data_IF_423409861395
#
_entry.id   IF_423409861395
#
_cell.length_a   1.000
_cell.length_b   1.000
_cell.length_c   1.000
_cell.angle_alpha   90.00
_cell.angle_beta   90.00
_cell.angle_gamma   90.00
#
_symmetry.space_group_name_H-M   'P 1'
#
loop_
_entity.id
_entity.type
_entity.pdbx_description
1 polymer ?
#
# COMPACT_ATOMS: atom_id res chain seq x y z
N UNK A 1 4.28 -1.42 19.73
CA UNK A 1 4.33 -1.12 18.46
C UNK A 1 5.22 -0.24 17.85
N UNK A 2 5.78 0.44 16.98
CA UNK A 2 6.23 1.94 16.88
C UNK A 2 6.10 2.32 15.20
N UNK A 3 5.41 3.36 15.37
CA UNK A 3 4.50 4.24 14.00
C UNK A 3 5.43 5.54 13.74
N UNK A 4 5.71 5.79 12.82
CA UNK A 4 6.39 6.88 12.31
C UNK A 4 5.41 8.22 11.72
N UNK A 5 5.16 9.04 12.34
CA UNK A 5 4.08 9.98 12.19
C UNK A 5 4.81 11.34 11.14
N UNK A 6 4.32 11.76 9.69
CA UNK A 6 4.52 12.72 9.33
C UNK A 6 3.48 13.77 8.70
N UNK A 7 3.92 14.69 8.32
CA UNK A 7 3.67 16.12 7.77
C UNK A 7 2.42 16.96 8.58
N UNK A 8 0.65 17.09 8.16
CA UNK A 8 0.27 17.96 9.24
C UNK A 8 -0.18 17.96 10.25
N UNK A 9 0.65 17.19 11.30
CA UNK A 9 0.03 16.95 12.70
C UNK A 9 0.78 18.07 13.75
N UNK A 10 0.22 18.62 14.58
CA UNK A 10 1.04 19.19 15.88
C UNK A 10 2.99 19.00 16.39
N UNK A 11 3.35 17.54 16.47
CA UNK A 11 4.36 16.75 16.85
C UNK A 11 4.70 15.70 15.76
N UNK A 12 5.38 15.64 14.41
CA UNK A 12 5.79 14.69 13.66
C UNK A 12 6.75 14.03 14.31
N UNK A 13 6.80 12.50 14.07
CA UNK A 13 7.94 12.02 14.66
C UNK A 13 7.37 10.77 15.34
N UNK A 14 8.54 9.71 16.00
CA UNK A 14 7.89 7.89 16.11
C UNK A 14 7.63 7.72 17.02
N UNK A 15 6.38 7.42 17.47
CA UNK A 15 5.29 6.89 18.91
C UNK A 15 5.62 5.48 18.56
N UNK A 16 5.09 5.22 19.95
CA UNK A 16 5.29 3.86 20.52
C UNK A 16 3.50 3.91 20.93
N UNK A 17 2.79 2.51 20.49
CA UNK A 17 1.40 2.49 20.39
C UNK A 17 1.10 1.29 20.82
N UNK A 18 0.26 0.57 21.30
CA UNK A 18 -0.77 -0.65 22.20
C UNK A 18 -1.10 -1.83 20.55
N UNK A 19 -1.46 -2.81 20.71
CA UNK A 19 -1.33 -3.82 19.62
C UNK A 19 -3.31 -3.41 19.64
N UNK A 20 -3.22 -3.27 18.69
CA UNK A 20 -5.14 -2.65 18.24
C UNK A 20 -5.01 -0.95 17.99
N UNK A 21 -4.36 -0.58 18.42
CA UNK A 21 -4.66 0.93 18.03
C UNK A 21 -4.87 1.36 16.40
N UNK A 22 -5.27 2.75 16.58
CA UNK A 22 -5.78 3.03 14.46
C UNK A 22 -4.81 3.90 14.67
N UNK A 23 -5.21 4.37 13.12
CA UNK A 23 -4.27 5.61 12.75
C UNK A 23 -5.02 6.88 13.56
N UNK A 24 -5.90 7.36 13.75
CA UNK A 24 -6.55 8.08 14.52
C UNK A 24 -5.78 8.26 15.90
N UNK A 25 -5.50 6.53 16.71
CA UNK A 25 -4.77 7.08 18.24
C UNK A 25 -3.12 7.54 17.82
N UNK A 26 -2.91 7.25 16.49
CA UNK A 26 -1.69 7.77 16.47
C UNK A 26 -1.17 8.84 16.32
N UNK A 27 -2.14 9.19 15.09
CA UNK A 27 -2.41 11.26 14.97
C UNK A 27 -2.67 11.83 16.86
N UNK A 28 -3.71 11.21 17.45
CA UNK A 28 -3.98 11.42 18.72
C UNK A 28 -2.61 11.36 19.36
N UNK A 29 -1.96 10.77 19.59
CA UNK A 29 -0.07 10.78 20.27
C UNK A 29 0.70 11.95 19.51
N UNK A 30 0.51 11.68 18.14
CA UNK A 30 0.94 13.34 17.54
C UNK A 30 0.67 14.51 18.13
N UNK A 31 -0.25 14.45 18.94
CA UNK A 31 -1.06 15.63 19.51
C UNK A 31 -2.22 16.55 18.54
N UNK A 32 -2.40 15.72 16.97
CA UNK A 32 -3.67 15.34 16.50
C UNK A 32 -2.96 16.55 15.52
N UNK A 33 -4.34 16.48 14.32
CA UNK A 33 -4.22 17.77 13.19
C UNK A 33 -3.85 18.97 13.35
N UNK A 34 -3.03 19.01 12.31
CA UNK A 34 -3.20 20.72 12.24
C UNK A 34 -4.40 21.04 11.15
N UNK A 35 -4.77 22.26 11.65
CA UNK A 35 -5.75 23.30 11.02
C UNK A 35 -5.70 23.09 8.87
N UNK A 36 -4.56 22.56 8.49
CA UNK A 36 -4.07 22.81 7.31
C UNK A 36 -3.99 21.51 7.09
N UNK A 37 -4.42 20.14 7.31
CA UNK A 37 -4.40 18.88 7.29
C UNK A 37 -5.86 18.53 6.42
N UNK A 38 -5.53 17.17 5.55
CA UNK A 38 -6.26 16.95 4.54
C UNK A 38 -7.04 15.90 5.07
N UNK A 39 -7.46 15.45 6.42
CA UNK A 39 -7.84 14.35 7.20
C UNK A 39 -8.27 13.07 5.95
N UNK A 40 -8.91 13.67 5.01
CA UNK A 40 -9.85 12.91 4.43
C UNK A 40 -8.80 11.94 3.48
N UNK A 41 -7.71 12.07 3.51
CA UNK A 41 -6.65 11.47 2.63
C UNK A 41 -6.36 10.34 3.21
N UNK A 42 -6.42 9.87 5.10
CA UNK A 42 -6.00 9.15 5.67
C UNK A 42 -6.86 8.19 6.06
N UNK A 43 -6.86 7.00 5.83
CA UNK A 43 -7.70 6.47 6.97
C UNK A 43 -7.84 5.47 7.62
N UNK A 44 -8.31 6.78 9.22
CA UNK A 44 -8.24 7.17 10.27
C UNK A 44 -8.52 5.78 11.04
N UNK A 45 -10.04 5.22 10.57
CA UNK A 45 -10.13 3.61 10.76
C UNK A 45 -9.58 2.47 10.82
N UNK A 46 -8.59 2.55 10.13
CA UNK A 46 -7.65 1.47 9.91
C UNK A 46 -6.80 0.77 10.82
N UNK A 47 -6.18 -0.17 11.66
CA UNK A 47 -5.38 -0.90 12.66
C UNK A 47 -3.85 -0.07 12.00
N UNK A 48 -3.11 0.30 12.73
CA UNK A 48 -1.74 0.37 12.89
C UNK A 48 -0.96 -0.86 12.84
N UNK A 49 0.19 -1.14 12.28
CA UNK A 49 1.04 -2.12 11.99
C UNK A 49 2.66 -1.49 12.54
N UNK A 50 3.42 -2.30 13.43
CA UNK A 50 4.82 -1.98 13.68
C UNK A 50 5.63 -2.17 12.51
N UNK A 51 6.15 -0.69 12.62
CA UNK A 51 7.16 -0.15 11.99
C UNK A 51 6.97 0.69 10.73
N UNK A 52 5.23 0.86 10.39
CA UNK A 52 4.77 1.73 9.51
C UNK A 52 5.07 3.16 9.67
N UNK A 53 4.44 4.14 8.35
CA UNK A 53 4.28 5.02 8.41
C UNK A 53 3.35 6.25 8.06
N UNK A 54 2.82 6.79 9.02
CA UNK A 54 1.66 7.95 8.44
C UNK A 54 2.04 8.97 8.09
N UNK A 55 1.83 9.43 6.56
CA UNK A 55 1.85 10.95 6.30
C UNK A 55 0.63 11.04 6.11
N UNK A 56 0.36 12.49 6.68
CA UNK A 56 -0.72 13.67 6.82
C UNK A 56 -0.45 14.29 5.66
N UNK A 57 -1.19 14.86 4.73
CA UNK A 57 -0.79 16.06 3.58
C UNK A 57 -1.78 16.99 4.28
N UNK A 58 -1.25 18.00 3.62
CA UNK A 58 -1.93 19.29 3.74
C UNK A 58 -3.20 19.28 2.26
N UNK A 59 -4.03 20.62 2.75
CA UNK A 59 -5.25 21.07 2.13
C UNK A 59 -4.68 21.26 0.72
N UNK A 60 -4.61 20.39 -0.63
CA UNK A 60 -4.33 21.13 -1.90
C UNK A 60 -3.07 20.64 -2.28
N UNK A 61 -2.39 19.76 -1.23
CA UNK A 61 -1.02 18.71 -0.98
C UNK A 61 -1.13 17.32 -1.78
N UNK A 62 -0.94 17.74 -2.95
CA UNK A 62 -0.79 16.09 -3.67
C UNK A 62 0.02 15.11 -2.98
N UNK A 63 -0.07 14.56 -2.27
CA UNK A 63 0.57 13.40 -1.11
C UNK A 63 1.68 12.92 -1.82
N UNK A 64 2.99 13.18 -2.05
CA UNK A 64 4.24 12.57 -2.52
C UNK A 64 4.27 10.72 -2.58
N UNK A 65 3.80 10.16 -3.48
CA UNK A 65 3.63 8.51 -3.24
C UNK A 65 5.03 8.20 -3.01
N UNK A 66 5.94 8.62 -3.28
CA UNK A 66 7.00 8.11 -2.94
C UNK A 66 7.00 7.16 -1.56
N UNK A 67 6.45 8.14 -0.48
CA UNK A 67 6.09 7.63 1.11
C UNK A 67 4.80 7.30 1.59
N UNK A 68 4.30 6.33 1.21
CA UNK A 68 3.01 5.78 1.53
C UNK A 68 2.47 4.62 1.07
N UNK A 69 2.54 4.25 -0.04
CA UNK A 69 1.95 3.55 -0.98
C UNK A 69 2.23 2.01 -1.06
N UNK A 70 3.69 1.89 -0.15
CA UNK A 70 3.46 0.47 0.18
C UNK A 70 2.29 -0.39 0.15
N UNK A 71 2.01 -1.13 -1.16
CA UNK A 71 0.69 -1.28 -1.41
C UNK A 71 -0.28 -2.85 -0.34
N UNK A 72 -1.41 -2.17 -0.05
CA UNK A 72 -2.33 -3.11 1.50
C UNK A 72 -1.76 -4.60 1.28
N UNK A 73 -0.59 -4.45 1.92
CA UNK A 73 -0.19 -5.82 2.32
C UNK A 73 -1.15 -7.15 3.42
N UNK A 74 -2.20 -7.05 2.85
CA UNK A 74 -3.08 -8.04 3.96
C UNK A 74 -2.60 -9.34 3.85
N UNK A 75 -1.85 -9.13 4.77
CA UNK A 75 -1.23 -10.85 4.95
C UNK A 75 0.13 -10.89 4.20
N UNK A 76 0.78 -10.05 4.25
CA UNK A 76 1.95 -9.99 3.04
C UNK A 76 1.83 -10.63 1.74
N UNK A 77 0.71 -10.10 1.24
CA UNK A 77 0.48 -10.55 -0.06
C UNK A 77 0.75 -9.36 -1.32
N UNK A 78 0.78 -9.27 -2.06
CA UNK A 78 0.68 -8.23 -3.62
C UNK A 78 -0.66 -7.87 -3.92
N UNK A 79 -1.44 -7.11 -3.49
CA UNK A 79 -2.59 -7.10 -4.61
C UNK A 79 -2.48 -6.61 -6.44
N UNK A 80 -2.63 -7.39 -6.95
CA UNK A 80 -2.44 -7.40 -8.23
C UNK A 80 -3.69 -6.36 -9.02
N UNK A 81 -4.44 -6.17 -8.69
CA UNK A 81 -5.65 -5.06 -8.72
C UNK A 81 -5.32 -3.66 -8.68
N UNK A 82 -4.38 -3.20 -7.26
CA UNK A 82 -3.78 -2.08 -6.50
C UNK A 82 -2.37 -2.14 -6.30
N UNK A 83 -1.78 -2.70 -6.72
CA UNK A 83 -0.28 -2.44 -6.65
C UNK A 83 -0.04 -1.58 -8.25
N UNK A 84 1.30 -1.15 -7.39
CA UNK A 84 2.12 -0.45 -8.97
C UNK A 84 3.00 -1.12 -9.30
N UNK A 85 3.93 -0.10 -10.10
CA UNK A 85 5.17 -1.05 -10.91
C UNK A 85 6.07 -2.04 -9.92
N UNK A 86 6.31 -1.14 -8.48
CA UNK A 86 7.54 -1.31 -7.96
C UNK A 86 6.62 -2.29 -6.83
N UNK A 87 5.27 -2.67 -6.39
CA UNK A 87 5.11 -3.51 -5.32
C UNK A 87 5.12 -4.53 -6.40
N UNK A 88 4.74 -4.77 -7.31
CA UNK A 88 4.69 -5.92 -8.73
C UNK A 88 6.18 -6.56 -8.40
N UNK A 89 7.06 -5.79 -8.77
CA UNK A 89 8.82 -5.90 -8.77
C UNK A 89 9.40 -6.38 -7.58
N UNK A 90 8.63 -6.29 -6.53
CA UNK A 90 9.12 -7.26 -5.42
C UNK A 90 8.51 -8.65 -5.44
N UNK A 91 8.01 -9.08 -6.32
CA UNK A 91 7.41 -10.76 -6.67
C UNK A 91 8.59 -11.11 -7.37
N UNK A 92 8.88 -12.84 -6.93
CA UNK A 92 9.62 -13.64 -7.84
C UNK A 92 9.48 -13.70 -9.19
N UNK A 93 10.23 -13.96 -9.94
CA UNK A 93 10.08 -13.94 -11.59
C UNK A 93 9.29 -13.00 -11.91
N UNK A 94 8.77 -11.53 -11.19
CA UNK A 94 8.27 -10.83 -11.81
C UNK A 94 9.14 -9.41 -12.38
N UNK A 95 10.02 -9.12 -13.10
CA UNK A 95 10.82 -7.68 -13.08
C UNK A 95 9.75 -6.55 -13.62
N UNK A 96 10.51 -5.72 -13.93
CA UNK A 96 9.51 -4.14 -14.33
C UNK A 96 8.89 -4.65 -15.68
N UNK A 97 9.29 -5.46 -16.62
CA UNK A 97 8.37 -5.79 -17.53
C UNK A 97 7.98 -6.62 -17.85
N UNK A 98 7.29 -7.20 -16.59
CA UNK A 98 6.09 -8.10 -16.36
C UNK A 98 5.29 -7.36 -15.48
N UNK A 99 5.62 -6.42 -14.61
CA UNK A 99 5.34 -5.30 -13.70
C UNK A 99 4.04 -4.84 -15.03
N UNK A 100 4.66 -3.72 -15.48
CA UNK A 100 3.96 -2.85 -16.72
C UNK A 100 2.88 -4.07 -17.90
N UNK A 101 3.18 -5.20 -17.90
CA UNK A 101 2.08 -6.19 -18.87
C UNK A 101 1.09 -6.80 -17.81
N UNK A 102 1.37 -6.36 -16.27
CA UNK A 102 0.35 -6.92 -15.33
C UNK A 102 -0.72 -6.08 -15.42
N UNK A 103 -0.04 -4.45 -15.54
CA UNK A 103 -0.42 -3.09 -15.44
C UNK A 103 -1.31 -3.13 -16.69
N UNK A 104 -0.77 -3.14 -18.02
CA UNK A 104 -1.91 -2.86 -19.08
C UNK A 104 -2.43 -4.32 -19.35
N UNK A 105 -2.59 -5.32 -19.10
CA UNK A 105 -3.41 -6.38 -18.81
C UNK A 105 -4.86 -5.65 -18.53
N UNK A 106 -4.60 -5.37 -16.54
CA UNK A 106 -5.88 -5.26 -16.06
C UNK A 106 -6.56 -3.67 -16.46
N UNK A 107 -5.67 -2.82 -17.41
CA UNK A 107 -6.50 -1.97 -17.59
C UNK A 107 -6.72 -1.87 -19.21
N UNK A 108 -6.65 -2.94 -19.94
CA UNK A 108 -7.21 -3.32 -21.17
C UNK A 108 -8.13 -4.51 -21.07
N UNK A 109 -8.56 -5.29 -20.52
CA UNK A 109 -9.39 -6.44 -20.14
C UNK A 109 -10.21 -6.03 -19.01
N UNK A 110 -9.95 -5.42 -17.83
CA UNK A 110 -10.64 -5.18 -17.14
C UNK A 110 -9.71 -5.49 -15.83
N UNK A 111 -10.03 -5.37 -14.18
CA UNK A 111 -9.76 -6.18 -12.98
C UNK A 111 -9.61 -7.89 -12.99
N UNK A 112 -8.77 -8.25 -12.47
CA UNK A 112 -8.37 -9.87 -12.21
C UNK A 112 -9.47 -9.71 -10.96
N UNK A 113 -10.27 -11.61 -11.73
CA UNK A 113 -11.40 -11.72 -10.55
C UNK A 113 -11.01 -12.96 -10.09
N UNK A 114 -10.02 -13.79 -10.25
CA UNK A 114 -9.11 -14.40 -9.31
C UNK A 114 -7.99 -14.70 -9.43
N UNK A 115 -6.92 -15.16 -9.02
CA UNK A 115 -5.60 -15.14 -9.31
C UNK A 115 -5.08 -15.93 -10.04
N UNK A 116 -5.45 -16.80 -10.67
CA UNK A 116 -5.39 -17.57 -12.27
C UNK A 116 -5.56 -16.49 -13.07
N UNK A 117 -6.60 -15.53 -13.15
CA UNK A 117 -6.30 -14.84 -14.35
C UNK A 117 -5.05 -14.32 -14.90
N UNK A 118 -4.12 -14.29 -13.78
CA UNK A 118 -2.57 -13.77 -13.97
C UNK A 118 -1.85 -14.98 -15.23
N UNK A 119 -2.66 -15.83 -15.67
CA UNK A 119 -2.26 -16.62 -16.80
C UNK A 119 -2.36 -15.96 -17.94
N UNK A 120 -3.67 -15.25 -18.10
CA UNK A 120 -3.51 -14.48 -19.16
C UNK A 120 -2.75 -13.36 -19.71
N UNK A 121 -1.80 -12.59 -18.64
CA UNK A 121 -0.79 -11.72 -19.00
C UNK A 121 0.25 -12.82 -19.79
N UNK A 122 0.70 -12.22 -21.06
CA UNK A 122 1.65 -12.54 -22.17
C UNK A 122 2.93 -12.39 -21.22
N UNK A 123 3.48 -13.83 -20.75
CA UNK A 123 4.78 -14.05 -19.81
C UNK A 123 4.04 -15.10 -18.89
N UNK A 124 3.52 -14.88 -17.82
CA UNK A 124 2.96 -15.50 -17.00
C UNK A 124 3.19 -16.66 -17.69
N UNK A 125 3.93 -17.92 -17.30
CA UNK A 125 3.16 -19.15 -17.43
C UNK A 125 3.78 -20.14 -16.16
N UNK A 126 3.28 -21.11 -16.38
CA UNK A 126 3.09 -22.38 -15.38
C UNK A 126 3.88 -21.92 -14.02
N UNK A 127 5.09 -21.87 -14.45
CA UNK A 127 6.32 -21.58 -13.44
C UNK A 127 6.51 -20.48 -12.95
N UNK A 128 5.65 -19.60 -14.20
CA UNK A 128 5.74 -17.59 -12.88
C UNK A 128 4.53 -18.03 -12.35
N UNK A 129 3.44 -18.34 -12.35
CA UNK A 129 2.37 -18.33 -11.26
C UNK A 129 2.49 -19.23 -10.36
N UNK A 130 3.36 -20.18 -10.52
CA UNK A 130 3.16 -21.14 -9.00
C UNK A 130 4.36 -20.34 -7.84
N UNK A 131 5.02 -19.71 -8.36
CA UNK A 131 5.78 -18.54 -7.39
C UNK A 131 5.05 -17.41 -7.33
N UNK A 132 4.11 -17.20 -7.69
CA UNK A 132 3.08 -16.04 -7.52
C UNK A 132 1.83 -16.18 -6.55
N UNK A 133 1.51 -17.31 -6.63
CA UNK A 133 -0.39 -17.51 -6.10
C UNK A 133 -0.48 -17.61 -4.62
N UNK A 134 0.88 -17.63 -4.14
CA UNK A 134 0.71 -17.47 -2.76
C UNK A 134 1.35 -16.19 -2.11
N UNK A 135 1.82 -15.83 -3.41
CA UNK A 135 2.09 -14.19 -2.43
C UNK A 135 1.14 -13.13 -2.98
N UNK A 136 0.36 -13.87 -3.49
CA UNK A 136 -0.80 -12.61 -4.24
C UNK A 136 -2.21 -13.03 -3.74
N UNK A 137 -2.82 -11.47 -4.16
CA UNK A 137 -4.39 -11.23 -3.91
C UNK A 137 -5.09 -10.54 -5.02
N UNK A 138 -5.87 -10.77 -5.65
CA UNK A 138 -6.93 -9.86 -6.48
C UNK A 138 -7.65 -8.61 -5.67
#
# INVERSE_FOLDING_TARGET
>A
MFVHILGAVERPGLYSLAEGDRAIDAVAAAGGFLDTADQRQVNLARFVVDGEQIAVPAIGEIPDVAAGVAGTAVGGKVNINTADEAGLDTLPRVGPAMATRIIAYREANGRFITIEDLMNVTGVGDKTFEGLRDLVTV
#
